data_IF_869563599994
#
_entry.id   IF_869563599994
#
_cell.length_a   1.000
_cell.length_b   1.000
_cell.length_c   1.000
_cell.angle_alpha   90.00
_cell.angle_beta   90.00
_cell.angle_gamma   90.00
#
_symmetry.space_group_name_H-M   'P 1'
#
loop_
_entity.id
_entity.type
_entity.pdbx_description
1 polymer ?
#
# COMPACT_ATOMS: atom_id res chain seq x y z
N UNK A 1 10.15 -8.16 -14.92
CA UNK A 1 9.61 -7.90 -16.30
C UNK A 1 8.65 -6.50 -15.88
N UNK A 2 8.02 -6.09 -14.71
CA UNK A 2 7.11 -4.80 -14.53
C UNK A 2 7.96 -3.78 -14.91
N UNK A 3 9.07 -3.70 -14.01
CA UNK A 3 9.97 -2.49 -14.34
C UNK A 3 10.40 -2.07 -15.61
N UNK A 4 10.26 -3.02 -16.69
CA UNK A 4 10.75 -2.53 -17.76
C UNK A 4 9.04 -2.10 -18.30
N UNK A 5 8.48 -2.73 -18.40
CA UNK A 5 6.81 -1.97 -18.76
C UNK A 5 6.98 -0.45 -18.59
N UNK A 6 7.36 -0.41 -17.02
CA UNK A 6 6.94 0.55 -16.24
C UNK A 6 7.92 2.05 -16.57
N UNK A 7 8.89 1.81 -17.25
CA UNK A 7 10.01 2.33 -17.90
C UNK A 7 9.59 2.86 -19.33
N UNK A 8 9.15 1.89 -19.69
CA UNK A 8 8.53 2.11 -21.61
C UNK A 8 7.18 3.04 -20.89
N UNK A 9 6.67 3.10 -20.43
CA UNK A 9 4.97 3.47 -20.00
C UNK A 9 5.35 5.15 -19.38
N UNK A 10 6.63 5.20 -18.97
CA UNK A 10 7.03 6.34 -18.51
C UNK A 10 7.52 7.59 -19.55
N UNK A 11 8.16 6.72 -20.29
CA UNK A 11 8.34 7.40 -22.07
C UNK A 11 7.62 7.41 -22.63
N UNK A 12 6.15 7.35 -22.86
CA UNK A 12 4.91 6.94 -23.80
C UNK A 12 4.50 8.39 -23.00
N UNK A 13 3.80 8.23 -21.89
CA UNK A 13 3.34 9.13 -20.84
C UNK A 13 3.99 10.32 -20.98
N UNK A 14 5.40 10.87 -20.65
CA UNK A 14 6.04 11.98 -21.45
C UNK A 14 6.01 12.53 -22.11
N UNK A 15 6.48 11.82 -23.15
CA UNK A 15 5.93 12.18 -24.84
C UNK A 15 4.44 12.30 -25.08
N UNK A 16 3.50 11.81 -24.93
CA UNK A 16 2.01 12.08 -25.25
C UNK A 16 1.56 13.36 -24.27
N UNK A 17 2.08 13.60 -23.22
CA UNK A 17 2.00 14.53 -21.84
C UNK A 17 2.39 15.58 -22.94
N UNK A 18 3.29 15.58 -23.12
CA UNK A 18 3.86 17.22 -24.25
C UNK A 18 3.00 17.16 -25.19
N UNK A 19 2.98 16.55 -26.39
CA UNK A 19 1.89 16.89 -26.82
C UNK A 19 0.63 16.83 -26.67
N UNK A 20 -0.10 16.92 -25.63
CA UNK A 20 -1.59 16.88 -25.54
C UNK A 20 -1.19 18.45 -24.72
N UNK A 21 -0.14 18.66 -23.93
CA UNK A 21 0.25 20.05 -23.11
C UNK A 21 0.21 21.11 -24.74
N UNK A 22 1.22 20.78 -25.75
CA UNK A 22 0.94 21.96 -26.94
C UNK A 22 0.03 21.55 -27.93
N UNK A 23 -1.19 20.65 -27.58
CA UNK A 23 -2.53 20.70 -28.39
C UNK A 23 -3.51 21.75 -28.15
N UNK A 24 -3.27 22.92 -29.11
CA UNK A 24 -4.23 24.29 -28.72
C UNK A 24 -5.78 23.81 -28.79
N UNK A 25 -6.03 23.57 -27.39
CA UNK A 25 -7.83 23.20 -27.11
C UNK A 25 -8.19 24.47 -25.96
N UNK A 26 -8.96 24.78 -25.34
CA UNK A 26 -9.53 25.80 -24.97
C UNK A 26 -10.53 25.08 -23.77
N UNK A 27 -11.32 24.30 -24.44
CA UNK A 27 -12.70 23.16 -24.17
C UNK A 27 -11.99 22.79 -22.89
N UNK A 28 -12.60 23.15 -21.21
CA UNK A 28 -11.58 22.34 -20.64
C UNK A 28 -12.34 20.74 -20.33
N UNK A 29 -13.86 20.76 -20.65
CA UNK A 29 -14.21 19.08 -20.28
C UNK A 29 -13.55 18.26 -21.61
N UNK A 30 -13.16 18.85 -22.56
CA UNK A 30 -12.61 17.84 -23.63
C UNK A 30 -11.37 17.22 -23.49
N UNK A 31 -10.37 18.77 -22.69
CA UNK A 31 -8.86 18.67 -22.10
C UNK A 31 -9.41 17.30 -21.40
N UNK A 32 -9.78 17.45 -20.43
CA UNK A 32 -9.93 16.16 -19.18
C UNK A 32 -10.12 15.12 -19.86
N UNK A 33 -10.77 14.69 -21.36
CA UNK A 33 -11.85 13.72 -21.86
C UNK A 33 -10.10 13.21 -22.67
N UNK A 34 -9.14 13.97 -22.90
CA UNK A 34 -7.87 13.62 -23.84
C UNK A 34 -7.29 12.74 -22.53
N UNK A 35 -6.91 13.10 -21.50
CA UNK A 35 -6.21 12.60 -20.54
C UNK A 35 -6.83 11.53 -20.16
N UNK A 36 -8.09 11.63 -19.79
CA UNK A 36 -8.65 10.12 -19.31
C UNK A 36 -8.69 9.23 -20.46
N UNK A 37 -8.32 9.76 -21.92
CA UNK A 37 -8.14 8.32 -23.07
C UNK A 37 -6.88 8.12 -22.75
N UNK A 38 -6.15 9.07 -22.25
CA UNK A 38 -4.84 8.48 -22.52
C UNK A 38 -4.52 7.13 -21.53
N UNK A 39 -5.05 7.85 -20.19
CA UNK A 39 -4.73 7.09 -19.08
C UNK A 39 -5.32 5.42 -19.31
N UNK A 40 -6.11 5.69 -19.93
CA UNK A 40 -7.24 4.09 -20.47
C UNK A 40 -6.42 3.21 -21.61
N UNK A 41 -5.95 4.24 -22.14
CA UNK A 41 -5.56 3.37 -23.25
C UNK A 41 -3.94 2.76 -22.87
N UNK A 42 -3.02 3.56 -21.78
CA UNK A 42 -2.07 3.10 -21.31
C UNK A 42 -2.66 1.74 -20.40
N UNK A 43 -3.57 1.84 -19.36
CA UNK A 43 -3.54 1.33 -18.33
C UNK A 43 -4.53 -0.78 -19.22
N UNK A 44 -5.37 -0.18 -20.85
CA UNK A 44 -5.52 -1.42 -21.16
C UNK A 44 -4.13 -2.65 -21.83
N UNK A 45 -3.05 -1.50 -22.09
CA UNK A 45 -1.73 -2.40 -22.42
C UNK A 45 -1.15 -2.61 -21.42
N UNK A 46 -1.29 -2.28 -20.31
CA UNK A 46 -0.88 -2.63 -18.48
C UNK A 46 -0.82 -3.53 -17.79
N UNK A 47 -2.29 -4.08 -18.31
CA UNK A 47 -2.94 -4.69 -17.66
C UNK A 47 -2.99 -6.42 -17.96
N UNK A 48 -2.62 -7.58 -17.50
CA UNK A 48 -2.47 -9.29 -18.39
C UNK A 48 -4.01 -9.26 -19.16
N UNK A 49 -3.67 -9.54 -20.14
CA UNK A 49 -5.21 -9.77 -21.20
C UNK A 49 -5.95 -11.11 -21.21
N UNK A 50 -5.18 -11.91 -20.43
CA UNK A 50 -5.92 -13.19 -19.83
C UNK A 50 -6.91 -13.22 -19.02
N UNK A 51 -7.16 -11.91 -17.93
CA UNK A 51 -7.77 -11.96 -17.23
C UNK A 51 -9.18 -11.12 -17.14
N UNK A 52 -9.99 -11.18 -18.47
CA UNK A 52 -11.45 -10.60 -18.93
C UNK A 52 -11.93 -9.54 -18.35
N UNK A 53 -10.71 -8.80 -17.89
CA UNK A 53 -10.86 -7.34 -17.14
C UNK A 53 -10.98 -6.26 -18.25
N UNK A 54 -11.85 -5.11 -18.05
CA UNK A 54 -12.39 -3.89 -18.79
C UNK A 54 -11.71 -2.51 -18.18
N UNK A 55 -11.25 -1.68 -19.13
CA UNK A 55 -10.82 -0.47 -18.51
C UNK A 55 -11.73 0.65 -19.36
N UNK A 56 -12.44 1.27 -18.23
CA UNK A 56 -13.85 1.44 -18.44
C UNK A 56 -14.16 3.01 -17.96
N UNK A 57 -15.16 3.92 -18.72
CA UNK A 57 -15.62 5.09 -17.87
C UNK A 57 -17.24 4.37 -17.64
N UNK A 58 -17.58 5.05 -16.55
CA UNK A 58 -19.07 4.80 -16.10
C UNK A 58 -19.15 5.15 -14.53
N UNK A 59 -20.57 4.65 -13.75
CA UNK A 59 -20.64 4.91 -12.68
C UNK A 59 -20.73 3.67 -11.65
N UNK A 60 -20.50 4.02 -10.18
CA UNK A 60 -20.13 2.24 -9.40
C UNK A 60 -21.89 2.72 -9.20
N UNK A 61 -22.53 1.35 -8.22
CA UNK A 61 -23.80 1.35 -7.72
C UNK A 61 -23.53 0.28 -6.61
N UNK A 62 -23.91 0.42 -5.48
CA UNK A 62 -24.60 -0.79 -4.81
C UNK A 62 -25.96 -1.10 -4.28
N UNK A 63 -26.97 -1.16 -3.57
CA UNK A 63 -27.71 -2.06 -3.01
C UNK A 63 -28.34 -0.28 -3.25
N UNK A 64 -27.87 0.72 -2.32
CA UNK A 64 -28.78 1.91 -1.94
C UNK A 64 -28.29 2.94 -2.61
N UNK A 65 -27.07 3.13 -3.33
CA UNK A 65 -26.13 4.07 -3.66
C UNK A 65 -25.55 4.38 -4.94
N UNK A 66 -25.40 5.06 -5.20
CA UNK A 66 -24.52 5.07 -6.42
C UNK A 66 -23.18 6.43 -6.42
N UNK A 67 -22.66 6.42 -7.16
CA UNK A 67 -21.01 7.10 -7.04
C UNK A 67 -21.69 8.40 -8.12
N UNK A 68 -20.56 9.53 -8.26
CA UNK A 68 -20.53 10.09 -9.99
C UNK A 68 -19.78 9.57 -10.40
N UNK A 69 -19.83 10.19 -11.84
CA UNK A 69 -18.87 8.92 -13.07
C UNK A 69 -17.47 9.24 -12.56
N UNK A 70 -16.87 7.94 -12.32
CA UNK A 70 -15.27 7.97 -12.29
C UNK A 70 -14.69 7.94 -13.93
N UNK A 71 -13.79 8.43 -14.31
CA UNK A 71 -12.85 8.96 -15.19
C UNK A 71 -13.05 7.67 -16.01
N UNK A 72 -11.87 6.82 -15.08
CA UNK A 72 -11.41 5.50 -15.49
C UNK A 72 -11.30 4.49 -14.00
N UNK A 73 -12.23 3.06 -14.77
CA UNK A 73 -12.20 1.85 -13.67
C UNK A 73 -11.80 0.44 -14.28
N UNK A 74 -11.06 -0.16 -13.47
CA UNK A 74 -10.32 -1.61 -14.04
C UNK A 74 -11.81 -2.34 -13.42
N UNK A 75 -12.39 -3.01 -14.36
CA UNK A 75 -13.52 -4.10 -13.61
C UNK A 75 -13.44 -5.35 -13.98
N UNK A 76 -14.20 -5.89 -13.33
CA UNK A 76 -14.38 -7.48 -13.72
C UNK A 76 -16.05 -7.77 -14.31
N UNK A 77 -16.15 -9.01 -15.04
CA UNK A 77 -17.70 -9.43 -14.91
C UNK A 77 -18.43 -8.09 -16.64
N UNK A 78 -19.37 -8.53 -15.45
CA UNK A 78 -20.29 -7.57 -17.02
C UNK A 78 -21.06 -6.16 -15.99
N UNK A 79 -21.06 -5.31 -16.73
CA UNK A 79 -21.63 -3.84 -16.39
C UNK A 79 -23.53 -3.68 -17.12
N UNK A 80 -23.63 -3.14 -16.69
CA UNK A 80 -24.95 -2.76 -17.56
C UNK A 80 -24.63 -1.35 -18.13
N UNK A 81 -24.75 -1.31 -19.32
CA UNK A 81 -24.97 -0.14 -20.36
C UNK A 81 -26.03 1.09 -19.65
N UNK A 82 -25.37 1.91 -19.91
CA UNK A 82 -26.66 3.29 -19.49
C UNK A 82 -27.31 3.64 -20.84
N UNK A 83 -28.80 3.61 -20.92
CA UNK A 83 -29.43 3.14 -22.43
C UNK A 83 -29.20 4.81 -22.97
N UNK A 84 -28.57 4.96 -24.13
CA UNK A 84 -28.03 5.83 -24.94
C UNK A 84 -26.97 6.65 -24.90
N UNK A 85 -25.91 6.25 -24.03
CA UNK A 85 -24.46 6.73 -23.89
C UNK A 85 -23.59 5.74 -23.86
N UNK A 86 -22.71 5.93 -24.14
CA UNK A 86 -21.42 5.34 -23.93
C UNK A 86 -21.04 4.56 -22.24
N UNK A 87 -21.29 5.02 -21.43
CA UNK A 87 -21.09 4.59 -20.36
C UNK A 87 -21.91 3.55 -19.59
N UNK A 88 -21.23 2.76 -18.31
CA UNK A 88 -21.33 1.63 -18.07
C UNK A 88 -21.78 2.11 -16.63
N UNK A 89 -22.68 1.30 -16.10
CA UNK A 89 -22.61 0.86 -14.61
C UNK A 89 -22.76 -0.19 -14.06
N UNK A 90 -21.17 -0.24 -13.10
CA UNK A 90 -20.57 -1.47 -12.23
C UNK A 90 -21.64 -1.71 -11.30
N UNK A 91 -21.20 -3.14 -10.14
CA UNK A 91 -21.59 -3.34 -8.99
C UNK A 91 -20.20 -2.89 -8.31
N UNK A 92 -20.26 -2.35 -6.94
CA UNK A 92 -18.85 -2.21 -6.30
C UNK A 92 -18.27 -3.38 -6.31
N UNK A 93 -19.05 -4.48 -6.19
CA UNK A 93 -18.16 -5.86 -5.70
C UNK A 93 -17.32 -6.52 -7.41
N UNK A 94 -17.67 -5.76 -8.15
CA UNK A 94 -16.92 -5.97 -9.43
C UNK A 94 -15.72 -5.49 -10.10
N UNK A 95 -15.48 -3.89 -9.49
CA UNK A 95 -14.52 -2.86 -9.75
C UNK A 95 -13.50 -3.28 -8.44
N UNK A 96 -12.30 -3.19 -9.33
CA UNK A 96 -10.91 -3.47 -9.12
C UNK A 96 -9.94 -2.31 -8.75
N UNK A 97 -10.23 -1.41 -9.51
CA UNK A 97 -9.60 -0.21 -8.89
C UNK A 97 -10.50 1.30 -9.70
N UNK A 98 -10.57 2.31 -9.30
CA UNK A 98 -11.01 3.55 -9.81
C UNK A 98 -9.79 4.68 -9.64
N UNK A 99 -9.93 5.17 -10.72
CA UNK A 99 -8.71 6.30 -11.24
C UNK A 99 -9.65 7.87 -11.75
N UNK A 100 -9.20 8.69 -10.65
CA UNK A 100 -9.60 10.00 -10.86
C UNK A 100 -8.38 10.62 -11.68
N UNK A 101 -8.48 11.39 -13.20
CA UNK A 101 -7.75 12.17 -13.73
C UNK A 101 -8.00 13.60 -14.28
N UNK A 102 -7.11 14.03 -13.99
CA UNK A 102 -6.25 15.51 -13.84
C UNK A 102 -5.28 15.90 -14.67
N UNK A 103 -5.49 16.99 -15.76
CA UNK A 103 -4.85 17.74 -16.79
C UNK A 103 -3.21 18.12 -15.23
N UNK A 104 -3.93 18.79 -14.47
CA UNK A 104 -2.81 19.21 -13.69
C UNK A 104 -3.79 19.56 -12.08
N UNK A 105 -2.99 18.76 -11.02
CA UNK A 105 -2.95 18.62 -9.96
C UNK A 105 -2.83 19.60 -9.19
N UNK A 106 -3.42 20.91 -8.64
CA UNK A 106 -3.67 21.78 -7.62
C UNK A 106 -4.08 21.31 -6.63
N UNK A 107 -4.53 21.84 -5.54
CA UNK A 107 -5.42 21.69 -4.49
C UNK A 107 -6.51 21.69 -4.65
N UNK A 108 -7.64 22.43 -4.95
CA UNK A 108 -8.74 22.07 -5.37
C UNK A 108 -9.15 20.46 -6.15
N UNK A 109 -8.26 20.39 -7.34
CA UNK A 109 -8.46 19.45 -7.78
C UNK A 109 -7.94 17.90 -6.78
N UNK A 110 -7.33 18.42 -6.05
CA UNK A 110 -6.70 17.43 -5.09
C UNK A 110 -7.30 16.79 -4.01
N UNK A 111 -8.25 17.78 -3.95
CA UNK A 111 -9.49 18.29 -3.00
C UNK A 111 -10.90 17.22 -3.22
N UNK A 112 -11.07 17.54 -4.88
CA UNK A 112 -12.33 17.10 -5.54
C UNK A 112 -12.18 15.76 -5.67
N UNK A 113 -10.60 15.20 -6.05
CA UNK A 113 -10.13 14.07 -6.05
C UNK A 113 -10.55 12.67 -4.96
N UNK A 114 -9.90 13.37 -3.72
CA UNK A 114 -10.06 12.90 -2.88
C UNK A 114 -11.49 12.64 -2.20
N UNK A 115 -11.92 13.59 -1.98
CA UNK A 115 -13.22 13.55 -1.50
C UNK A 115 -14.61 12.92 -2.58
N UNK A 116 -13.94 12.99 -3.96
CA UNK A 116 -14.45 11.99 -4.76
C UNK A 116 -14.42 10.12 -4.67
N UNK A 117 -13.31 10.03 -4.02
CA UNK A 117 -12.13 8.56 -4.03
C UNK A 117 -13.37 8.36 -2.76
N UNK A 118 -13.04 8.71 -1.93
CA UNK A 118 -13.90 8.53 -0.64
C UNK A 118 -15.40 7.90 -0.72
N UNK A 119 -15.82 8.53 -1.43
CA UNK A 119 -17.33 8.02 -1.63
C UNK A 119 -17.50 6.55 -2.47
N UNK A 120 -16.22 6.81 -3.18
CA UNK A 120 -16.46 4.67 -3.34
C UNK A 120 -16.07 3.58 -2.63
N UNK A 121 -15.12 4.56 -1.65
CA UNK A 121 -14.51 3.53 -0.14
C UNK A 121 -16.23 3.72 0.53
N UNK A 122 -16.68 4.65 0.77
CA UNK A 122 -17.74 4.52 1.85
C UNK A 122 -19.35 3.55 1.27
N UNK A 123 -19.29 3.52 -0.24
CA UNK A 123 -19.97 2.34 -1.18
C UNK A 123 -19.67 1.27 -0.92
N UNK A 124 -18.50 0.84 -0.87
CA UNK A 124 -17.94 -0.34 -1.04
C UNK A 124 -17.90 -0.75 1.14
N UNK A 125 -17.92 0.07 1.90
CA UNK A 125 -18.25 -0.50 3.44
C UNK A 125 -19.58 -0.62 3.31
N UNK A 126 -20.82 0.21 2.81
CA UNK A 126 -21.94 0.04 2.48
C UNK A 126 -22.16 -1.40 2.10
N UNK A 127 -21.64 -1.55 1.37
CA UNK A 127 -22.04 -2.74 0.28
C UNK A 127 -21.32 -4.11 1.38
N UNK A 128 -20.80 -4.07 1.84
CA UNK A 128 -19.69 -5.22 2.84
C UNK A 128 -21.12 -5.36 3.89
N UNK A 129 -21.24 -4.02 4.69
CA UNK A 129 -22.20 -4.29 5.99
C UNK A 129 -23.41 -4.61 5.45
N UNK A 130 -23.95 -4.34 4.07
CA UNK A 130 -25.12 -5.08 3.75
C UNK A 130 -25.40 -6.59 3.19
N UNK A 131 -24.09 -6.84 3.46
CA UNK A 131 -23.84 -8.21 2.67
C UNK A 131 -23.95 -9.24 3.50
N UNK A 132 -25.08 -10.60 3.59
CA UNK A 132 -25.45 -11.51 4.36
C UNK A 132 -23.67 -12.91 3.39
N UNK A 133 -22.89 -12.30 2.78
CA UNK A 133 -22.05 -12.88 2.10
C UNK A 133 -21.46 -14.14 3.34
N UNK A 134 -22.19 -15.49 3.02
CA UNK A 134 -21.36 -16.68 3.56
C UNK A 134 -19.84 -16.88 2.71
N UNK A 135 -19.72 -15.97 2.17
CA UNK A 135 -18.27 -16.13 1.26
C UNK A 135 -16.85 -16.20 2.23
N UNK A 136 -16.25 -17.37 2.29
CA UNK A 136 -14.72 -17.38 2.14
C UNK A 136 -14.11 -17.22 2.14
N UNK A 137 -13.47 -15.14 2.68
CA UNK A 137 -12.69 -14.42 2.47
C UNK A 137 -11.71 -14.23 2.69
N UNK A 138 -10.24 -14.51 1.92
CA UNK A 138 -8.92 -14.82 2.20
C UNK A 138 -8.56 -13.35 3.03
N UNK A 139 -8.02 -13.17 3.82
CA UNK A 139 -7.59 -11.90 4.94
C UNK A 139 -6.18 -12.16 4.84
N UNK A 140 -5.50 -13.33 4.58
CA UNK A 140 -3.81 -13.52 4.92
C UNK A 140 -2.63 -12.64 4.64
N UNK A 141 -3.07 -11.70 3.21
CA UNK A 141 -2.26 -10.31 2.86
C UNK A 141 -2.17 -9.45 4.97
N UNK A 142 -3.48 -9.30 4.86
CA UNK A 142 -4.02 -8.26 5.85
C UNK A 142 -3.44 -8.67 7.11
N UNK A 143 -3.63 -10.02 7.58
CA UNK A 143 -2.84 -10.43 8.63
C UNK A 143 -1.56 -10.49 8.90
N UNK A 144 -0.75 -10.85 7.75
CA UNK A 144 0.38 -10.27 7.58
C UNK A 144 0.96 -8.42 7.56
N UNK A 145 0.36 -8.39 6.64
CA UNK A 145 0.65 -6.69 6.80
C UNK A 145 0.38 -6.08 8.46
N UNK A 146 -0.92 -6.47 8.99
CA UNK A 146 -0.87 -5.52 10.62
C UNK A 146 0.20 -6.77 11.14
N UNK A 147 0.73 -7.94 11.40
CA UNK A 147 2.05 -8.30 12.26
C UNK A 147 3.01 -7.83 11.65
N UNK A 148 3.65 -7.47 10.55
CA UNK A 148 4.72 -6.65 9.97
C UNK A 148 4.92 -4.98 10.58
N UNK A 149 4.09 -4.29 10.97
CA UNK A 149 3.59 -3.43 10.81
C UNK A 149 3.54 -2.93 12.83
N UNK A 150 3.10 -3.91 13.36
CA UNK A 150 2.48 -3.49 14.92
C UNK A 150 3.31 -4.54 15.55
N UNK A 151 4.18 -5.74 14.73
CA UNK A 151 4.61 -6.55 15.72
C UNK A 151 3.92 -7.63 16.68
N UNK A 152 2.45 -7.42 16.50
CA UNK A 152 1.73 -8.36 17.28
C UNK A 152 1.19 -9.12 15.88
N UNK A 153 1.71 -10.77 16.53
CA UNK A 153 0.70 -11.49 15.61
C UNK A 153 -0.73 -11.50 15.13
N UNK A 154 -1.05 -11.53 14.28
CA UNK A 154 -2.37 -11.15 13.98
C UNK A 154 -3.29 -12.46 14.39
N UNK A 155 -4.20 -12.47 15.26
CA UNK A 155 -5.32 -13.40 15.50
C UNK A 155 -6.26 -14.40 14.37
N UNK A 156 -6.80 -15.18 13.93
CA UNK A 156 -7.78 -15.41 13.37
C UNK A 156 -8.92 -14.26 13.64
N UNK A 157 -9.48 -14.31 12.71
CA UNK A 157 -10.74 -13.53 12.27
C UNK A 157 -12.11 -13.73 13.82
N UNK A 158 -11.92 -14.96 13.77
CA UNK A 158 -13.30 -15.57 14.80
C UNK A 158 -12.14 -14.94 16.60
N UNK A 159 -11.02 -14.89 16.66
CA UNK A 159 -10.24 -14.27 17.95
C UNK A 159 -10.05 -12.92 18.03
N UNK A 160 -10.23 -11.90 16.73
CA UNK A 160 -9.62 -10.96 17.11
C UNK A 160 -9.95 -10.40 18.23
N UNK A 161 -11.26 -9.98 18.46
CA UNK A 161 -11.80 -9.60 19.21
C UNK A 161 -11.71 -9.44 21.02
N UNK A 162 -11.32 -10.83 21.08
CA UNK A 162 -11.00 -11.55 22.02
C UNK A 162 -9.76 -11.21 22.47
N UNK A 163 -8.89 -11.05 21.46
CA UNK A 163 -6.85 -10.81 21.74
C UNK A 163 -6.70 -10.30 21.63
N UNK A 164 -7.26 -8.88 20.86
CA UNK A 164 -6.54 -7.65 20.53
C UNK A 164 -7.70 -6.61 21.67
N UNK A 165 -6.46 -5.76 21.86
CA UNK A 165 -7.16 -4.24 22.26
C UNK A 165 -7.98 -3.83 21.20
N UNK A 166 -8.82 -2.71 21.79
CA UNK A 166 -9.88 -2.33 20.98
C UNK A 166 -9.36 -1.61 19.40
N UNK A 167 -8.29 -0.68 19.93
CA UNK A 167 -7.08 0.32 19.04
C UNK A 167 -6.51 -0.55 18.06
N UNK A 168 -5.91 -2.00 18.42
CA UNK A 168 -5.67 -2.73 17.44
C UNK A 168 -6.72 -3.71 16.68
N UNK A 169 -7.56 -3.92 17.08
CA UNK A 169 -8.70 -4.19 16.17
C UNK A 169 -9.44 -3.17 15.43
N UNK A 170 -9.22 -2.42 15.69
CA UNK A 170 -9.95 -1.42 14.54
C UNK A 170 -8.67 -1.18 13.74
N UNK A 171 -7.25 -1.52 14.00
CA UNK A 171 -6.36 -1.26 12.94
C UNK A 171 -6.15 -2.62 12.34
N UNK A 172 -6.54 -3.80 12.79
CA UNK A 172 -6.58 -4.87 11.97
C UNK A 172 -7.66 -5.17 11.07
N UNK A 173 -8.94 -4.38 10.83
CA UNK A 173 -10.23 -3.93 10.43
C UNK A 173 -10.05 -3.17 9.48
N UNK A 174 -9.16 -2.19 9.49
CA UNK A 174 -8.60 -1.30 8.76
C UNK A 174 -7.60 -1.62 7.52
N UNK A 175 -6.53 -2.73 8.00
CA UNK A 175 -5.60 -3.88 6.74
C UNK A 175 -7.11 -4.86 6.11
N UNK A 176 -7.63 -5.17 6.90
CA UNK A 176 -9.17 -6.05 5.84
C UNK A 176 -9.16 -5.19 4.82
N UNK A 177 -10.12 -4.32 5.15
CA UNK A 177 -11.30 -2.88 4.51
C UNK A 177 -10.15 -2.52 3.24
N UNK A 178 -8.84 -2.53 3.47
CA UNK A 178 -7.60 -1.93 2.76
C UNK A 178 -7.43 -2.77 1.47
N UNK A 179 -7.41 -4.11 2.15
CA UNK A 179 -7.28 -5.58 1.14
C UNK A 179 -8.31 -5.76 0.35
N UNK A 180 -9.12 -5.17 0.63
CA UNK A 180 -10.73 -5.88 -0.22
C UNK A 180 -11.13 -4.59 -1.16
N UNK A 181 -11.20 -3.82 -0.32
CA UNK A 181 -11.59 -2.59 -1.30
C UNK A 181 -11.32 -1.88 -2.59
N UNK A 182 -11.62 -1.61 -3.68
CA UNK A 182 -11.06 -0.75 -4.62
C UNK A 182 -10.17 -0.12 -4.44
N UNK A 183 -8.94 0.13 -5.32
CA UNK A 183 -7.77 0.18 -5.50
C UNK A 183 -8.16 1.80 -5.70
N UNK A 184 -8.00 3.03 -5.11
CA UNK A 184 -8.18 4.46 -5.25
C UNK A 184 -7.09 5.05 -5.75
N UNK A 185 -7.04 5.72 -7.13
CA UNK A 185 -5.28 5.92 -7.61
C UNK A 185 -6.31 8.14 -8.37
N UNK A 186 -5.27 9.06 -7.92
CA UNK A 186 -5.37 10.43 -8.06
C UNK A 186 -4.04 10.26 -9.60
N UNK A 187 -4.27 11.06 -10.77
CA UNK A 187 -3.60 10.68 -11.58
C UNK A 187 -3.59 12.41 -11.77
N UNK A 188 -2.62 13.04 -11.42
CA UNK A 188 -2.16 14.90 -12.41
C UNK A 188 -1.26 14.29 -12.80
N UNK A 189 -1.35 15.08 -14.57
CA UNK A 189 -0.16 14.82 -15.38
C UNK A 189 0.97 16.18 -14.90
N UNK A 190 0.47 16.59 -14.89
CA UNK A 190 0.98 18.29 -14.25
C UNK A 190 0.49 18.18 -12.73
N UNK A 191 1.48 19.24 -12.36
CA UNK A 191 0.73 20.06 -10.90
C UNK A 191 2.11 20.74 -10.37
N UNK A 192 2.25 20.67 -8.98
CA UNK A 192 3.46 20.60 -8.15
C UNK A 192 4.87 20.57 -8.56
N UNK A 193 5.47 21.68 -8.30
CA UNK A 193 7.01 21.90 -8.55
C UNK A 193 7.82 20.95 -8.11
N UNK A 194 7.21 20.80 -6.59
CA UNK A 194 8.64 20.11 -5.37
C UNK A 194 7.66 18.54 -4.68
N UNK A 195 8.04 17.54 -4.36
CA UNK A 195 7.62 16.50 -3.42
C UNK A 195 7.38 17.45 -2.17
N UNK A 196 7.90 18.80 -1.87
CA UNK A 196 7.83 19.46 -0.52
C UNK A 196 6.14 20.14 -0.70
N UNK A 197 6.18 20.72 -1.91
CA UNK A 197 4.85 21.59 -2.01
C UNK A 197 3.97 20.79 -2.10
N UNK A 198 3.91 19.07 -2.62
CA UNK A 198 2.60 18.30 -2.90
C UNK A 198 2.71 17.87 -0.96
N UNK A 199 3.12 17.86 -0.44
CA UNK A 199 3.21 17.67 0.93
C UNK A 199 2.45 18.68 1.41
N UNK A 200 2.98 19.67 1.61
CA UNK A 200 2.19 21.04 2.15
C UNK A 200 0.70 21.53 1.90
N UNK A 201 0.49 21.11 0.45
CA UNK A 201 -1.02 21.06 0.07
C UNK A 201 -1.71 19.90 0.70
N UNK A 202 -1.58 18.65 0.89
CA UNK A 202 -2.09 17.55 1.16
C UNK A 202 -2.33 17.73 2.91
N UNK A 203 -1.31 18.13 3.49
CA UNK A 203 -1.33 18.82 4.88
C UNK A 203 -1.67 19.79 5.43
N UNK A 204 -2.34 20.81 4.88
CA UNK A 204 -3.16 22.13 4.57
C UNK A 204 -4.91 21.59 4.50
N UNK A 205 -4.72 20.37 3.45
CA UNK A 205 -5.99 20.16 3.94
C UNK A 205 -6.63 19.65 4.47
N UNK A 206 -5.84 18.36 4.96
CA UNK A 206 -6.12 17.40 6.20
C UNK A 206 -6.22 18.41 7.51
N UNK A 207 -5.48 19.64 8.00
CA UNK A 207 -5.87 20.09 8.91
C UNK A 207 -7.23 20.95 8.77
N UNK A 208 -7.16 21.56 7.61
CA UNK A 208 -8.67 21.85 7.56
C UNK A 208 -9.73 21.09 7.76
N UNK A 209 -9.49 19.61 7.78
CA UNK A 209 -10.65 18.68 7.89
C UNK A 209 -10.50 17.72 9.35
N UNK A 210 -9.58 18.43 10.29
CA UNK A 210 -9.31 17.52 11.63
C UNK A 210 -11.15 17.49 12.47
N UNK A 211 -11.08 16.32 12.86
CA UNK A 211 -12.15 16.25 14.22
C UNK A 211 -13.43 16.05 13.03
N UNK A 212 -13.26 16.06 11.20
CA UNK A 212 -14.75 15.81 10.63
C UNK A 212 -15.10 13.87 10.12
N UNK A 213 -15.63 13.87 10.38
CA UNK A 213 -16.12 12.42 9.94
C UNK A 213 -15.98 12.33 8.35
N UNK A 214 -15.43 11.00 8.22
CA UNK A 214 -14.91 10.59 6.97
C UNK A 214 -13.20 11.00 6.43
N UNK A 215 -12.67 11.11 7.41
CA UNK A 215 -11.36 11.31 6.98
C UNK A 215 -10.06 10.65 7.92
N UNK A 216 -10.72 9.19 8.09
CA UNK A 216 -9.49 8.35 8.80
C UNK A 216 -8.77 7.63 7.61
N UNK A 217 -8.13 6.56 7.98
CA UNK A 217 -7.00 6.26 7.13
C UNK A 217 -7.62 6.00 6.17
N UNK A 218 -8.83 4.72 6.62
CA UNK A 218 -9.20 4.24 5.39
C UNK A 218 -10.18 4.58 4.07
N UNK A 219 -10.13 6.25 4.50
CA UNK A 219 -10.29 7.32 3.31
C UNK A 219 -9.34 7.88 2.43
N UNK A 220 -8.12 7.29 2.39
CA UNK A 220 -7.17 8.22 1.83
C UNK A 220 -6.63 6.88 0.38
N UNK A 221 -6.55 7.69 -0.47
CA UNK A 221 -6.31 6.72 -1.61
C UNK A 221 -4.90 6.00 -1.66
N UNK A 222 -4.88 5.28 -2.34
CA UNK A 222 -3.56 4.47 -2.01
C UNK A 222 -2.40 4.89 -3.08
N UNK A 223 -2.68 5.73 -4.09
CA UNK A 223 -2.08 6.03 -4.71
C UNK A 223 -2.85 7.45 -5.18
N UNK A 224 -1.73 8.50 -4.94
CA UNK A 224 -1.40 10.13 -5.73
C UNK A 224 -0.61 10.05 -6.52
N UNK A 225 -0.44 10.38 -7.70
CA UNK A 225 0.57 10.79 -8.69
C UNK A 225 0.14 11.75 -9.54
N UNK A 226 1.55 13.18 -8.80
CA UNK A 226 1.09 14.42 -9.26
C UNK A 226 2.98 14.79 -9.90
N UNK A 227 2.75 14.64 -11.14
CA UNK A 227 3.77 14.41 -12.19
C UNK A 227 4.66 13.66 -12.01
N UNK A 228 5.79 13.92 -11.70
CA UNK A 228 6.67 13.06 -11.09
C UNK A 228 6.93 12.41 -9.40
N UNK A 229 5.98 13.28 -8.48
CA UNK A 229 6.63 12.82 -7.23
C UNK A 229 4.76 12.31 -6.95
N UNK A 230 4.58 11.15 -5.96
CA UNK A 230 3.45 10.52 -5.82
C UNK A 230 3.57 10.38 -3.81
N UNK A 231 2.12 10.31 -3.37
CA UNK A 231 2.37 10.04 -2.85
C UNK A 231 1.23 8.66 -2.62
N UNK A 232 1.89 7.75 -1.43
CA UNK A 232 1.86 6.11 -1.49
C UNK A 232 1.18 5.66 -0.13
N UNK A 233 0.46 4.99 0.10
CA UNK A 233 -0.36 4.02 1.40
C UNK A 233 0.32 2.71 1.17
N UNK A 234 1.01 2.54 2.77
CA UNK A 234 1.84 1.23 3.25
C UNK A 234 0.84 0.57 4.24
N UNK A 235 0.06 -0.34 3.11
CA UNK A 235 -0.98 -1.13 4.01
C UNK A 235 -0.34 -2.17 3.71
N UNK A 236 0.82 -2.84 3.47
CA UNK A 236 1.29 -4.31 2.92
C UNK A 236 1.02 -4.64 1.04
N UNK A 237 0.53 -3.53 0.72
CA UNK A 237 -0.18 -3.98 -0.36
C UNK A 237 0.11 -3.16 -1.78
N UNK A 238 1.15 -3.26 -2.68
CA UNK A 238 2.64 -4.25 -1.87
C UNK A 238 3.62 -3.58 -0.55
N UNK A 239 3.84 -2.31 -0.72
CA UNK A 239 4.53 -1.51 0.21
C UNK A 239 4.08 -2.25 2.07
N UNK A 240 4.91 -1.71 2.91
CA UNK A 240 4.70 -1.68 4.29
C UNK A 240 5.91 -0.92 4.61
N UNK A 241 5.51 -0.76 5.90
CA UNK A 241 6.79 -0.01 6.76
C UNK A 241 6.08 -0.29 8.14
N UNK A 242 7.44 -0.58 9.39
CA UNK A 242 7.17 -0.71 10.69
C UNK A 242 6.57 0.56 10.90
N UNK A 243 5.72 0.53 12.47
CA UNK A 243 5.18 1.95 13.57
C UNK A 243 6.23 2.28 14.23
N UNK A 244 6.11 3.45 14.33
CA UNK A 244 6.93 3.89 15.31
C UNK A 244 6.36 4.42 16.67
N UNK A 245 6.95 4.66 17.77
CA UNK A 245 6.34 5.16 18.63
C UNK A 245 4.43 5.13 18.78
N UNK A 246 4.10 3.98 17.99
CA UNK A 246 2.55 3.66 18.18
C UNK A 246 2.08 4.39 16.93
N UNK A 247 2.63 5.12 16.03
CA UNK A 247 1.91 5.30 14.82
C UNK A 247 2.19 4.64 13.96
N UNK A 248 1.22 4.32 13.07
CA UNK A 248 1.44 3.10 11.78
C UNK A 248 1.65 4.71 10.46
N UNK A 249 3.09 4.38 10.31
CA UNK A 249 3.55 5.44 8.95
C UNK A 249 2.38 4.86 7.65
N UNK A 250 1.10 5.75 7.96
CA UNK A 250 0.62 5.16 6.64
C UNK A 250 0.61 5.41 5.19
N UNK A 251 1.39 6.83 5.73
CA UNK A 251 1.41 7.35 3.99
C UNK A 251 2.79 7.74 3.55
N UNK A 252 3.31 7.68 2.79
CA UNK A 252 5.02 8.28 2.50
C UNK A 252 4.65 9.26 0.57
N UNK A 253 5.97 9.84 0.62
CA UNK A 253 6.20 10.72 -0.52
C UNK A 253 7.07 9.52 -1.23
N UNK A 254 7.01 10.36 -2.52
CA UNK A 254 8.23 9.50 -3.53
C UNK A 254 8.51 10.24 -4.23
N UNK A 255 9.93 10.29 -5.33
CA UNK A 255 10.05 10.75 -6.63
C UNK A 255 10.60 9.53 -7.48
N UNK A 256 10.02 8.20 -6.67
CA UNK A 256 10.54 6.87 -7.88
C UNK A 256 9.90 6.70 -8.80
N UNK A 257 9.69 5.99 -9.61
CA UNK A 257 8.70 5.34 -10.95
C UNK A 257 7.57 5.52 -10.41
N UNK A 258 6.99 6.30 -11.11
CA UNK A 258 5.24 6.40 -10.38
C UNK A 258 4.11 5.70 -11.54
N UNK A 259 4.58 5.30 -12.52
CA UNK A 259 4.03 4.28 -13.83
C UNK A 259 4.74 2.74 -12.82
N UNK A 260 5.80 2.53 -12.61
CA UNK A 260 6.12 1.01 -11.47
C UNK A 260 5.15 1.19 -9.72
N UNK A 261 5.32 2.16 -9.69
CA UNK A 261 4.47 2.30 -7.95
C UNK A 261 2.99 1.76 -8.34
N UNK A 262 2.48 2.90 -9.83
CA UNK A 262 1.17 1.96 -10.36
C UNK A 262 1.05 1.06 -10.37
N UNK A 263 1.80 0.17 -11.26
CA UNK A 263 1.72 -0.82 -11.60
C UNK A 263 2.07 -1.69 -10.75
N UNK A 264 3.04 -2.00 -10.10
CA UNK A 264 3.11 -2.46 -8.37
C UNK A 264 1.83 -2.37 -7.86
N UNK A 265 0.88 -1.60 -7.09
CA UNK A 265 -0.01 -1.53 -6.84
C UNK A 265 -1.32 -2.21 -7.36
N UNK A 266 -1.23 -2.20 -8.79
CA UNK A 266 -2.73 -3.31 -9.66
C UNK A 266 -2.03 -4.48 -9.75
N UNK A 267 -1.12 -4.65 -9.84
CA UNK A 267 -0.43 -6.19 -9.98
C UNK A 267 -0.54 -7.52 -8.40
N UNK A 268 -0.27 -6.07 -7.79
CA UNK A 268 0.12 -7.34 -6.51
C UNK A 268 -1.80 -7.32 -6.00
N UNK A 269 -2.91 -6.42 -6.45
CA UNK A 269 -4.16 -7.08 -5.92
C UNK A 269 -4.63 -7.85 -6.81
N UNK A 270 -4.23 -7.82 -8.15
CA UNK A 270 -4.60 -8.84 -9.10
C UNK A 270 -3.50 -9.95 -9.14
N UNK A 271 -2.82 -10.28 -8.17
CA UNK A 271 -2.22 -11.71 -8.17
C UNK A 271 -2.72 -11.98 -6.95
N UNK A 272 -3.32 -11.22 -6.01
CA UNK A 272 -3.98 -12.01 -4.60
C UNK A 272 -5.32 -12.31 -5.59
N UNK A 273 -5.90 -11.71 -6.18
CA UNK A 273 -7.37 -11.73 -6.54
C UNK A 273 -7.75 -13.06 -7.42
N UNK A 274 -6.84 -13.43 -8.57
CA UNK A 274 -6.45 -13.97 -9.39
C UNK A 274 -5.54 -15.25 -9.15
N UNK A 275 -5.12 -15.82 -7.56
CA UNK A 275 -3.75 -16.35 -7.80
C UNK A 275 -2.71 -16.47 -8.96
N UNK A 276 -2.06 -15.09 -9.41
CA UNK A 276 -1.44 -15.01 -10.44
C UNK A 276 -0.22 -15.52 -9.49
N UNK A 277 0.81 -15.99 -10.34
CA UNK A 277 2.43 -16.38 -10.45
C UNK A 277 3.01 -14.61 -9.96
N UNK A 278 3.46 -14.64 -9.74
CA UNK A 278 4.55 -13.28 -9.02
C UNK A 278 5.73 -12.90 -10.53
N UNK A 279 5.40 -11.88 -11.21
CA UNK A 279 5.96 -11.80 -12.47
C UNK A 279 6.98 -10.12 -12.24
N UNK A 280 7.38 -10.57 -10.67
CA UNK A 280 7.88 -9.21 -10.61
C UNK A 280 9.28 -8.87 -11.14
N UNK A 281 9.93 -10.10 -11.34
CA UNK A 281 11.26 -9.81 -12.41
C UNK A 281 12.23 -10.90 -10.83
N UNK A 282 13.61 -9.66 -11.04
CA UNK A 282 14.78 -9.80 -10.17
C UNK A 282 14.84 -8.72 -8.92
N UNK A 283 13.87 -7.95 -8.81
CA UNK A 283 13.50 -7.27 -7.63
C UNK A 283 14.78 -7.31 -6.77
N UNK A 284 15.59 -6.98 -7.02
CA UNK A 284 17.32 -6.38 -6.14
C UNK A 284 17.11 -4.77 -6.10
N UNK A 285 16.28 -4.21 -6.94
CA UNK A 285 16.08 -2.61 -6.87
C UNK A 285 15.11 -2.16 -6.83
N UNK A 286 14.59 -1.44 -5.05
CA UNK A 286 13.52 -0.98 -4.59
C UNK A 286 13.53 0.78 -5.06
N UNK A 287 12.49 1.12 -4.75
CA UNK A 287 12.00 2.29 -5.21
C UNK A 287 12.24 3.15 -3.12
N UNK A 288 12.76 4.42 -3.59
CA UNK A 288 12.91 4.79 -2.15
C UNK A 288 11.29 5.84 -1.87
N UNK A 289 11.00 5.53 -0.31
CA UNK A 289 10.42 6.60 0.01
C UNK A 289 10.74 7.22 1.43
N UNK A 290 10.35 7.98 1.48
CA UNK A 290 10.15 9.34 2.03
C UNK A 290 8.67 9.41 3.49
N UNK A 291 8.60 9.19 4.37
CA UNK A 291 8.63 9.27 5.23
C UNK A 291 6.92 10.78 5.61
N UNK A 292 6.26 10.45 5.60
CA UNK A 292 5.32 11.65 5.00
C UNK A 292 3.61 11.79 6.34
N UNK A 293 3.18 10.90 6.39
CA UNK A 293 2.07 10.57 7.28
C UNK A 293 1.94 9.59 8.31
N UNK A 294 2.17 10.16 9.87
CA UNK A 294 1.90 8.47 10.48
C UNK A 294 0.43 8.69 11.05
N UNK A 295 -0.24 7.42 11.34
CA UNK A 295 -1.90 7.78 11.90
C UNK A 295 -1.79 7.01 13.15
N UNK A 296 -2.49 7.18 14.87
CA UNK A 296 -2.79 6.04 15.46
C UNK A 296 -3.77 6.19 16.10
N UNK A 297 -4.73 5.29 16.71
CA UNK A 297 -6.33 5.41 16.83
C UNK A 297 -6.10 5.77 18.63
N UNK A 298 -6.99 6.96 18.24
CA UNK A 298 -7.44 7.03 19.70
C UNK A 298 -8.87 7.18 20.29
N UNK A 299 -8.80 6.56 21.35
CA UNK A 299 -10.51 6.70 22.21
C UNK A 299 -10.73 7.77 22.79
N UNK A 300 -11.56 8.32 22.60
CA UNK A 300 -12.10 9.61 23.28
C UNK A 300 -13.82 9.33 23.28
N UNK A 301 -14.63 9.50 24.66
CA UNK A 301 -15.89 9.47 24.70
C UNK A 301 -16.74 8.51 24.02
N UNK A 302 -15.85 7.17 24.37
CA UNK A 302 -16.45 5.85 23.56
C UNK A 302 -16.70 6.06 22.00
N UNK A 303 -15.55 6.91 21.52
CA UNK A 303 -15.32 7.12 19.81
C UNK A 303 -14.09 6.84 19.38
N UNK A 304 -13.89 5.31 18.37
CA UNK A 304 -12.38 5.69 17.95
C UNK A 304 -12.33 6.91 17.00
N UNK A 305 -11.29 7.59 16.90
CA UNK A 305 -10.74 8.81 15.57
C UNK A 305 -9.25 8.38 15.45
N UNK A 306 -8.76 8.84 14.64
CA UNK A 306 -7.26 9.08 14.36
C UNK A 306 -6.67 10.25 14.49
N UNK A 307 -5.74 10.01 15.30
CA UNK A 307 -4.97 11.17 15.39
C UNK A 307 -3.64 11.15 14.62
N UNK A 308 -3.13 12.10 13.63
CA UNK A 308 -2.34 12.33 12.42
C UNK A 308 -1.14 12.99 12.65
N UNK A 309 0.29 12.62 12.66
CA UNK A 309 1.22 13.36 12.72
C UNK A 309 1.43 13.62 11.34
N UNK A 310 2.39 14.35 11.03
CA UNK A 310 3.69 14.27 10.16
C UNK A 310 5.29 14.59 10.03
N UNK A 311 5.45 14.46 9.02
CA UNK A 311 7.00 14.36 9.03
C UNK A 311 7.40 15.69 8.20
N UNK A 312 8.44 16.75 8.60
CA UNK A 312 8.52 17.90 8.05
C UNK A 312 9.72 18.06 7.26
N UNK A 313 10.27 17.96 6.11
CA UNK A 313 10.84 17.32 5.71
C UNK A 313 11.60 18.05 4.38
N UNK A 314 12.16 19.32 4.28
CA UNK A 314 12.51 19.97 3.52
C UNK A 314 12.86 19.55 2.41
N UNK A 315 13.11 20.52 0.83
CA UNK A 315 13.14 20.45 -0.48
C UNK A 315 14.82 19.49 -0.34
N UNK A 316 15.70 20.41 0.33
CA UNK A 316 17.36 19.61 0.17
C UNK A 316 17.03 18.53 0.54
N UNK A 317 16.09 18.00 1.12
CA UNK A 317 16.62 16.48 2.36
C UNK A 317 15.82 15.32 0.98
N UNK A 318 14.32 16.03 0.35
CA UNK A 318 13.55 15.20 -0.67
C UNK A 318 14.83 14.78 -1.50
N UNK A 319 15.70 15.72 -2.27
CA UNK A 319 16.07 15.64 -3.35
C UNK A 319 17.32 15.10 -3.30
N UNK A 320 17.83 14.96 -1.90
CA UNK A 320 18.98 14.08 -1.83
C UNK A 320 18.58 12.60 -1.91
N UNK A 321 17.69 11.87 -1.81
CA UNK A 321 17.16 10.49 -1.73
C UNK A 321 17.17 10.29 -3.08
N UNK A 322 18.34 9.17 -3.38
CA UNK A 322 18.42 8.75 -4.57
C UNK A 322 16.53 7.97 -4.61
N UNK A 323 15.88 7.83 -6.06
CA UNK A 323 14.74 7.74 -6.11
C UNK A 323 14.69 5.82 -6.37
N UNK A 324 15.66 5.13 -6.40
CA UNK A 324 16.11 3.76 -5.75
C UNK A 324 17.40 3.40 -4.92
N UNK A 325 17.10 2.12 -4.91
CA UNK A 325 18.28 2.04 -3.54
C UNK A 325 18.41 0.26 -3.75
N UNK A 326 19.34 -0.51 -4.36
CA UNK A 326 20.03 -1.91 -3.86
C UNK A 326 19.20 -2.20 -2.69
N UNK A 327 18.52 -3.80 -3.07
CA UNK A 327 17.84 -4.41 -2.31
C UNK A 327 18.86 -5.30 -1.35
N UNK A 328 18.87 -5.17 0.09
CA UNK A 328 19.93 -5.65 0.86
C UNK A 328 18.70 -6.76 1.99
N UNK A 329 19.19 -7.56 2.06
CA UNK A 329 18.59 -8.64 3.31
C UNK A 329 18.64 -7.90 4.94
N UNK A 330 17.95 -8.31 5.49
CA UNK A 330 18.38 -7.81 7.09
C UNK A 330 19.43 -8.14 7.75
N UNK A 331 20.45 -7.07 8.07
CA UNK A 331 21.55 -8.02 8.70
C UNK A 331 21.13 -7.92 10.10
N UNK A 332 21.67 -9.49 10.69
CA UNK A 332 21.54 -9.87 12.03
C UNK A 332 22.48 -9.58 12.88
N UNK A 333 22.98 -9.89 14.34
CA UNK A 333 23.65 -10.31 15.01
C UNK A 333 24.01 -12.15 15.44
N UNK A 334 24.85 -12.55 15.66
CA UNK A 334 25.04 -14.47 15.86
C UNK A 334 23.26 -14.56 16.58
N UNK A 335 23.06 -13.68 17.73
CA UNK A 335 22.08 -14.45 18.83
C UNK A 335 20.83 -14.33 18.14
N UNK A 336 20.60 -13.25 16.92
CA UNK A 336 19.14 -12.76 16.85
C UNK A 336 19.33 -14.00 15.68
N UNK A 337 20.36 -14.29 14.93
CA UNK A 337 20.26 -14.86 13.67
C UNK A 337 19.61 -16.79 14.51
N UNK A 338 20.43 -17.03 15.42
CA UNK A 338 19.79 -18.50 16.14
C UNK A 338 18.44 -18.61 16.38
N UNK A 339 17.50 -17.08 16.67
CA UNK A 339 15.96 -17.32 17.08
C UNK A 339 15.82 -17.53 15.85
N UNK A 340 16.29 -16.80 14.40
CA UNK A 340 15.50 -16.74 13.25
C UNK A 340 15.87 -18.47 12.66
N UNK A 341 16.83 -19.31 12.85
CA UNK A 341 16.47 -20.61 12.40
C UNK A 341 15.85 -21.23 13.45
N UNK A 342 16.05 -20.70 14.67
CA UNK A 342 15.00 -21.89 15.22
C UNK A 342 13.44 -21.50 14.41
N UNK A 343 13.50 -20.74 14.50
CA UNK A 343 11.78 -20.40 13.89
C UNK A 343 12.12 -20.95 12.73
N UNK A 344 12.57 -20.42 11.33
CA UNK A 344 12.80 -21.17 10.57
C UNK A 344 12.47 -23.09 10.13
N UNK A 345 12.75 -23.66 11.44
CA UNK A 345 13.23 -25.00 11.26
C UNK A 345 11.50 -25.01 12.07
N UNK A 346 10.63 -24.29 12.24
CA UNK A 346 9.82 -24.78 13.48
C UNK A 346 9.36 -24.93 14.92
N UNK A 347 10.85 -24.41 15.48
CA UNK A 347 10.91 -24.77 16.49
C UNK A 347 10.39 -23.46 17.44
N UNK A 348 9.46 -23.28 18.35
CA UNK A 348 8.51 -22.55 19.30
C UNK A 348 9.73 -21.91 19.52
N UNK A 349 9.52 -20.38 19.80
CA UNK A 349 10.26 -19.76 20.93
C UNK A 349 10.06 -18.73 21.83
N UNK A 350 9.73 -18.81 22.95
CA UNK A 350 9.23 -18.35 24.63
C UNK A 350 10.18 -17.29 24.57
N UNK A 351 9.54 -15.99 24.46
CA UNK A 351 10.28 -14.50 25.34
C UNK A 351 10.81 -15.04 26.50
N UNK A 352 9.83 -15.50 27.58
CA UNK A 352 10.03 -15.75 28.98
C UNK A 352 10.45 -16.53 29.47
N UNK A 353 11.12 -17.81 28.22
CA UNK A 353 12.38 -18.80 28.88
C UNK A 353 13.26 -18.57 29.64
N UNK A 354 13.29 -18.94 31.11
CA UNK A 354 14.11 -18.79 31.71
C UNK A 354 15.99 -19.03 31.01
N UNK A 355 15.58 -20.12 30.72
CA UNK A 355 17.36 -20.56 29.74
C UNK A 355 17.92 -19.56 28.62
N UNK A 356 16.85 -19.56 27.82
CA UNK A 356 16.93 -18.17 26.78
C UNK A 356 17.65 -16.97 27.76
N UNK A 357 16.75 -16.17 28.27
CA UNK A 357 16.99 -15.25 29.40
C UNK A 357 18.25 -15.13 29.77
N UNK A 358 18.93 -16.46 30.34
CA UNK A 358 19.99 -15.96 31.38
C UNK A 358 21.37 -16.69 29.80
N UNK A 359 21.09 -17.41 28.94
CA UNK A 359 21.66 -17.34 27.75
C UNK A 359 22.26 -15.95 27.29
N UNK A 360 21.01 -14.84 26.62
CA UNK A 360 21.52 -13.50 26.65
C UNK A 360 22.08 -12.73 27.50
N UNK A 361 21.73 -12.31 28.60
CA UNK A 361 22.47 -11.86 30.05
C UNK A 361 24.06 -12.26 30.12
N UNK A 362 24.10 -14.12 29.74
CA UNK A 362 25.74 -13.93 29.77
C UNK A 362 26.16 -13.89 28.77
N UNK A 363 25.48 -13.58 27.36
CA UNK A 363 26.61 -12.87 26.11
C UNK A 363 26.20 -11.29 26.15
N UNK A 364 25.51 -10.57 27.36
CA UNK A 364 25.74 -9.29 27.69
C UNK A 364 25.14 -8.14 26.55
N UNK A 365 23.48 -9.36 26.29
CA UNK A 365 22.57 -8.34 25.09
C UNK A 365 21.53 -7.98 26.64
N UNK A 366 20.68 -6.49 25.93
CA UNK A 366 19.78 -6.04 26.59
C UNK A 366 18.40 -6.84 25.99
N UNK A 367 18.26 -7.77 26.84
CA UNK A 367 16.98 -8.46 26.79
C UNK A 367 15.59 -7.84 26.23
N UNK A 368 14.94 -7.09 26.81
CA UNK A 368 14.04 -6.03 26.36
C UNK A 368 14.53 -5.51 24.79
N UNK A 369 15.43 -4.82 24.32
CA UNK A 369 15.83 -4.51 23.31
C UNK A 369 16.56 -5.24 22.74
N UNK A 370 16.45 -6.09 23.10
CA UNK A 370 17.01 -7.82 21.72
C UNK A 370 15.76 -8.06 20.94
N UNK A 371 14.55 -8.36 21.63
CA UNK A 371 13.52 -8.34 21.47
C UNK A 371 12.93 -7.54 20.13
N UNK A 372 12.81 -6.67 21.05
CA UNK A 372 12.23 -5.45 20.40
C UNK A 372 13.09 -5.30 18.65
N UNK A 373 14.33 -5.36 18.63
CA UNK A 373 15.17 -5.64 17.26
C UNK A 373 14.78 -6.70 16.12
N UNK A 374 14.21 -7.63 17.10
CA UNK A 374 13.79 -8.59 15.98
C UNK A 374 12.67 -8.47 15.67
N UNK A 375 11.80 -7.68 16.59
CA UNK A 375 10.29 -7.59 15.98
C UNK A 375 10.35 -6.38 14.88
N UNK A 376 11.39 -5.20 15.02
CA UNK A 376 11.66 -4.25 14.23
C UNK A 376 11.76 -4.19 12.63
N UNK A 377 11.94 -5.58 13.04
CA UNK A 377 12.42 -6.05 11.25
C UNK A 377 11.32 -6.77 10.64
N UNK A 378 10.39 -6.60 11.22
CA UNK A 378 9.05 -7.37 10.54
C UNK A 378 8.78 -8.34 10.30
N UNK A 379 9.79 -9.44 10.34
CA UNK A 379 10.08 -11.04 10.20
C UNK A 379 9.51 -11.45 11.16
N UNK A 380 9.57 -11.12 12.22
CA UNK A 380 8.96 -11.66 13.34
C UNK A 380 7.74 -10.67 14.19
N UNK A 381 6.74 -11.69 14.61
CA UNK A 381 5.30 -11.03 15.39
C UNK A 381 5.39 -11.72 16.26
N UNK A 382 5.56 -10.93 17.70
CA UNK A 382 4.91 -11.73 19.05
C UNK A 382 3.46 -12.29 18.91
N UNK A 383 3.66 -13.36 19.06
CA UNK A 383 1.57 -13.98 20.01
C UNK A 383 1.60 -14.71 21.46
N UNK A 384 1.23 -13.40 21.83
CA UNK A 384 1.38 -13.53 23.50
C UNK A 384 2.85 -13.66 23.85
N UNK A 385 3.30 -15.11 23.94
CA UNK A 385 4.56 -15.04 24.26
C UNK A 385 5.64 -15.55 23.81
N UNK A 386 5.04 -15.95 22.56
CA UNK A 386 5.59 -16.74 21.94
C UNK A 386 6.34 -15.84 20.37
N UNK A 387 7.53 -15.84 19.94
CA UNK A 387 7.97 -15.60 18.47
C UNK A 387 7.19 -16.21 17.19
N UNK A 388 6.61 -15.70 16.65
CA UNK A 388 6.52 -16.31 15.23
C UNK A 388 7.26 -15.27 13.94
N UNK A 389 7.57 -16.01 13.10
CA UNK A 389 7.58 -15.25 11.68
C UNK A 389 6.51 -15.00 11.20
N UNK A 390 7.02 -13.52 10.07
CA UNK A 390 5.26 -13.09 9.61
C UNK A 390 5.50 -13.52 7.87
N UNK A 391 6.55 -13.90 7.98
CA UNK A 391 6.96 -14.39 6.29
C UNK A 391 6.66 -15.42 5.64
N UNK A 392 6.74 -15.99 4.87
CA UNK A 392 5.82 -16.54 3.78
C UNK A 392 7.12 -17.96 3.91
N UNK A 393 7.96 -17.16 3.84
CA UNK A 393 9.24 -18.10 3.59
C UNK A 393 10.45 -17.34 3.65
N UNK A 394 10.63 -17.38 5.26
CA UNK A 394 12.07 -16.53 6.20
C UNK A 394 12.76 -17.87 5.46
N UNK A 395 14.49 -17.25 4.82
CA UNK A 395 15.73 -17.72 5.04
C UNK A 395 17.05 -17.14 5.86
N UNK A 396 17.53 -18.10 5.82
CA UNK A 396 18.61 -17.68 6.81
C UNK A 396 19.97 -18.05 5.94
N UNK A 397 21.14 -16.93 6.09
CA UNK A 397 22.38 -17.41 5.04
C UNK A 397 23.61 -16.69 6.38
N UNK A 398 24.48 -17.48 6.07
CA UNK A 398 26.06 -16.85 6.60
C UNK A 398 26.70 -16.40 4.94
N UNK A 399 27.28 -15.31 5.02
CA UNK A 399 28.30 -14.78 3.60
C UNK A 399 29.50 -14.77 4.53
N UNK A 400 30.28 -15.17 3.09
CA UNK A 400 31.77 -15.36 3.08
C UNK A 400 32.39 -14.30 4.01
N UNK A 401 31.96 -13.18 4.09
CA UNK A 401 32.55 -12.06 4.90
C UNK A 401 32.30 -13.10 7.02
N UNK A 402 31.36 -13.80 7.21
CA UNK A 402 31.14 -14.35 8.28
C UNK A 402 29.76 -13.48 9.01
N UNK A 403 29.37 -12.34 8.19
CA UNK A 403 28.12 -11.64 8.04
C UNK A 403 26.70 -12.85 8.47
N UNK A 404 25.95 -12.34 9.46
CA UNK A 404 24.36 -13.31 9.20
C UNK A 404 23.65 -12.20 8.51
N UNK A 405 22.56 -12.73 7.73
CA UNK A 405 21.69 -12.25 6.90
C UNK A 405 20.39 -13.07 7.01
N UNK A 406 19.33 -12.42 6.93
CA UNK A 406 17.85 -12.93 6.99
C UNK A 406 17.13 -11.91 6.12
N UNK A 407 15.92 -12.74 5.71
CA UNK A 407 14.96 -12.14 4.66
C UNK A 407 13.92 -13.04 4.27
N UNK A 408 12.73 -12.81 3.93
CA UNK A 408 11.73 -13.32 2.92
C UNK A 408 11.91 -13.65 1.51
N UNK A 409 12.11 -15.16 1.32
CA UNK A 409 12.15 -15.62 0.00
C UNK A 409 10.88 -16.01 -0.99
N UNK A 410 10.24 -16.04 -0.24
CA UNK A 410 8.89 -16.16 -1.77
C UNK A 410 8.70 -16.38 -2.77
N UNK A 411 9.30 -15.10 -3.06
CA UNK A 411 9.80 -14.83 -4.79
C UNK A 411 11.34 -15.07 -4.82
N UNK A 412 12.01 -15.77 -4.67
CA UNK A 412 12.84 -15.54 -4.79
C UNK A 412 14.18 -14.78 -4.55
N UNK A 413 13.77 -13.77 -4.39
CA UNK A 413 14.32 -12.14 -4.47
C UNK A 413 16.15 -12.75 -3.40
N UNK A 414 15.89 -13.27 -2.49
CA UNK A 414 17.19 -13.48 -1.32
C UNK A 414 17.84 -14.27 -1.89
N UNK A 415 17.77 -15.45 -2.78
CA UNK A 415 18.31 -16.21 -3.49
C UNK A 415 19.17 -15.96 -4.45
N UNK A 416 18.24 -15.14 -5.28
CA UNK A 416 18.78 -14.20 -6.46
C UNK A 416 19.88 -13.04 -6.03
N UNK A 417 19.79 -12.13 -4.84
CA UNK A 417 20.52 -11.44 -4.18
C UNK A 417 22.16 -12.20 -3.96
N UNK A 418 22.07 -13.57 -2.88
CA UNK A 418 23.18 -14.14 -2.98
C UNK A 418 23.91 -14.74 -4.38
N UNK A 419 23.19 -14.95 -5.11
CA UNK A 419 23.72 -15.45 -6.43
C UNK A 419 24.38 -14.02 -7.61
N UNK A 420 24.20 -13.60 -6.99
CA UNK A 420 25.01 -11.91 -7.04
C UNK A 420 26.27 -11.53 -6.72
N UNK A 421 26.31 -12.06 -5.45
CA UNK A 421 28.01 -12.12 -4.00
C UNK A 421 28.66 -12.80 -4.99
#
# INVERSE_FOLDING_TARGET
>A
MIKNIANLLSQIINEEKKKLNEYNMKHGPTIGKMYEGLTSELLKKSIPNNLSLKVVTGIIYNDNNMTGEIDCMIVAGNGEKIPYTNSYKWHIKDVIAVIEVKKTLYKDNLIDSFEHLRKVQDSYMHYIESSNNNETIDISSSLRAFSEVTGIFAPSFNDSAIRLSATEEVLYHTFISEQHSPIRIVIGYNGYKSEQALRDSFIDYLDQNLNTNGYGVTSFPQLIICDKYSLIKMNGQPYNVSSNDGYWNFYVSSQANSALILLEILWTKLARKYNLSESWGNDLEMETFNQFLGGKILEKNNSYGWEYNYTDLNNKHLQKQPSTIDWKPTYVTKNEFMIFNRLCSGIDVYVDDIELLDYLKKEGEDVPSFFNLLIDTGLIALDDKTLRLTTEQCQCAILSDGSFVVAENNSGRFSKWIEKL
#
